data_IF_633890711310
#
_entry.id   IF_633890711310
#
_cell.length_a   1.000
_cell.length_b   1.000
_cell.length_c   1.000
_cell.angle_alpha   90.00
_cell.angle_beta   90.00
_cell.angle_gamma   90.00
#
_symmetry.space_group_name_H-M   'P 1'
#
loop_
_entity.id
_entity.type
_entity.pdbx_description
1 polymer ?
#
# COMPACT_ATOMS: atom_id res chain seq x y z
N UNK A 1 18.66 8.46 -31.54
CA UNK A 1 18.18 8.58 -30.11
C UNK A 1 17.98 9.54 -28.81
N UNK A 2 16.45 9.67 -28.71
CA UNK A 2 16.67 11.66 -27.60
C UNK A 2 17.23 10.98 -26.38
N UNK A 3 18.46 11.92 -25.91
CA UNK A 3 18.87 11.70 -24.44
C UNK A 3 18.41 12.96 -23.69
N UNK A 4 18.76 12.57 -22.77
CA UNK A 4 18.38 13.95 -21.34
C UNK A 4 19.79 13.77 -20.36
N UNK A 5 19.68 14.78 -19.65
CA UNK A 5 20.70 14.52 -18.23
C UNK A 5 20.30 13.86 -17.25
N UNK A 6 20.63 13.23 -16.47
CA UNK A 6 20.51 12.97 -15.07
C UNK A 6 20.64 14.24 -14.07
N UNK A 7 19.14 14.25 -13.17
CA UNK A 7 19.56 15.45 -12.38
C UNK A 7 20.31 15.53 -11.41
N UNK A 8 20.61 13.84 -10.88
CA UNK A 8 21.41 13.43 -9.75
C UNK A 8 23.19 13.68 -10.38
N UNK A 9 23.35 13.34 -11.10
CA UNK A 9 24.85 12.94 -11.33
C UNK A 9 25.14 14.11 -13.20
N UNK A 10 24.12 14.65 -12.91
CA UNK A 10 24.55 15.73 -14.62
C UNK A 10 24.34 14.86 -16.02
N UNK A 11 25.20 13.18 -15.70
CA UNK A 11 25.40 12.63 -16.90
C UNK A 11 24.09 12.07 -17.86
N UNK A 12 24.99 12.33 -19.77
CA UNK A 12 23.20 11.73 -20.36
C UNK A 12 23.17 10.36 -20.06
N UNK A 13 22.33 10.28 -20.31
CA UNK A 13 20.99 9.52 -20.05
C UNK A 13 19.97 8.64 -21.16
N UNK A 14 19.57 7.89 -21.75
CA UNK A 14 18.16 7.89 -22.93
C UNK A 14 16.94 8.73 -21.72
N UNK A 15 16.12 9.18 -22.68
CA UNK A 15 15.06 10.16 -22.49
C UNK A 15 14.17 9.32 -21.97
N UNK A 16 14.11 7.90 -22.52
CA UNK A 16 13.24 6.72 -21.96
C UNK A 16 13.98 6.43 -20.33
N UNK A 17 14.76 6.29 -19.61
CA UNK A 17 15.82 5.81 -18.96
C UNK A 17 14.70 5.96 -17.85
N UNK A 18 14.21 5.16 -16.79
CA UNK A 18 13.61 5.22 -15.52
C UNK A 18 14.77 4.96 -14.35
N UNK A 19 16.11 4.53 -14.56
CA UNK A 19 17.35 4.51 -13.99
C UNK A 19 18.27 4.95 -14.69
N UNK A 20 19.35 5.83 -13.89
CA UNK A 20 20.21 6.26 -14.27
C UNK A 20 21.65 5.00 -14.40
N UNK A 21 21.75 4.69 -15.45
CA UNK A 21 23.22 3.80 -15.46
C UNK A 21 24.67 4.24 -15.09
N UNK A 22 25.18 5.54 -14.58
CA UNK A 22 26.20 6.26 -14.09
C UNK A 22 25.96 6.35 -12.43
N UNK A 23 24.76 6.28 -12.00
CA UNK A 23 25.03 6.62 -10.69
C UNK A 23 23.63 6.03 -9.81
N UNK A 24 22.72 4.85 -10.71
CA UNK A 24 22.17 4.12 -10.09
C UNK A 24 20.32 4.93 -10.05
N UNK A 25 20.48 6.28 -9.86
CA UNK A 25 19.54 6.81 -9.01
C UNK A 25 17.80 6.75 -10.07
N UNK A 26 16.92 6.61 -9.58
CA UNK A 26 15.65 6.58 -10.28
C UNK A 26 15.40 7.87 -10.95
N UNK A 27 15.02 8.10 -11.89
CA UNK A 27 14.40 9.28 -12.92
C UNK A 27 13.07 9.11 -13.37
N UNK A 28 12.50 9.59 -12.18
CA UNK A 28 11.14 9.61 -12.59
C UNK A 28 10.55 10.25 -13.45
N UNK A 29 9.45 9.82 -14.79
CA UNK A 29 8.98 10.28 -15.60
C UNK A 29 8.15 12.08 -15.24
N UNK A 30 8.23 12.97 -15.75
CA UNK A 30 7.11 14.34 -15.15
C UNK A 30 7.92 14.90 -14.26
N UNK A 31 9.39 14.96 -13.83
CA UNK A 31 9.85 16.02 -13.21
C UNK A 31 10.85 16.98 -13.87
N UNK A 32 10.01 18.01 -13.88
CA UNK A 32 11.21 18.92 -14.77
C UNK A 32 11.98 19.41 -14.61
N UNK A 33 12.73 19.60 -15.60
CA UNK A 33 14.35 19.63 -15.11
C UNK A 33 15.25 20.74 -15.57
N UNK A 34 14.26 21.79 -15.13
CA UNK A 34 14.41 23.34 -15.03
C UNK A 34 14.80 23.59 -13.73
N UNK A 35 13.55 22.77 -12.65
CA UNK A 35 13.38 23.54 -11.41
C UNK A 35 13.15 22.06 -10.28
N UNK A 36 12.97 20.79 -10.82
CA UNK A 36 12.77 19.84 -10.03
C UNK A 36 11.92 19.49 -9.90
N UNK A 37 10.09 20.58 -10.07
CA UNK A 37 9.34 19.97 -9.67
C UNK A 37 8.45 18.72 -10.11
N UNK A 38 7.72 17.74 -9.63
CA UNK A 38 6.85 16.85 -10.34
C UNK A 38 5.63 17.40 -10.67
N UNK A 39 5.61 17.14 -12.13
CA UNK A 39 4.64 17.46 -12.92
C UNK A 39 3.98 16.06 -13.28
N UNK A 40 2.18 16.16 -13.59
CA UNK A 40 2.02 15.08 -14.57
C UNK A 40 2.52 14.70 -15.50
N UNK A 41 2.87 13.43 -15.14
CA UNK A 41 3.04 12.38 -16.08
C UNK A 41 3.17 12.24 -17.94
N UNK A 42 1.41 13.11 -18.08
CA UNK A 42 1.40 13.50 -19.50
C UNK A 42 1.41 14.70 -19.53
N UNK A 43 1.83 15.90 -18.49
CA UNK A 43 1.66 17.31 -18.63
C UNK A 43 2.93 17.56 -19.95
N UNK A 44 2.90 19.03 -20.65
CA UNK A 44 4.11 18.70 -22.02
C UNK A 44 4.46 20.03 -21.12
N UNK A 45 4.16 20.81 -20.41
CA UNK A 45 4.64 21.85 -19.84
C UNK A 45 4.95 21.98 -18.06
N UNK A 46 6.14 22.61 -17.80
CA UNK A 46 6.03 23.00 -16.21
C UNK A 46 5.14 23.73 -15.71
N UNK A 47 4.26 23.66 -15.11
CA UNK A 47 3.28 24.44 -14.52
C UNK A 47 3.40 25.15 -13.62
N UNK A 48 5.44 25.38 -13.09
CA UNK A 48 5.37 26.39 -12.14
C UNK A 48 6.74 27.42 -13.20
N UNK A 49 7.36 26.66 -14.10
CA UNK A 49 8.21 27.44 -14.72
C UNK A 49 7.74 27.78 -16.07
N UNK A 50 6.63 27.33 -16.60
CA UNK A 50 5.92 27.65 -17.88
C UNK A 50 6.95 26.90 -19.31
N UNK A 51 8.15 26.41 -18.82
CA UNK A 51 8.78 25.79 -20.38
C UNK A 51 8.30 24.20 -20.97
N UNK A 52 8.53 23.90 -21.85
CA UNK A 52 8.47 22.68 -22.66
C UNK A 52 9.42 21.57 -21.87
N UNK A 53 9.35 21.40 -20.66
CA UNK A 53 10.88 20.61 -20.46
C UNK A 53 10.44 19.18 -19.19
N UNK A 54 9.47 18.82 -19.68
CA UNK A 54 9.26 17.04 -19.21
C UNK A 54 9.40 15.99 -20.47
N UNK A 55 9.73 15.62 -19.61
CA UNK A 55 10.22 13.77 -19.82
C UNK A 55 8.94 13.05 -20.54
N UNK A 56 9.15 13.25 -22.25
CA UNK A 56 8.19 12.93 -22.94
C UNK A 56 8.23 10.93 -22.11
N UNK A 57 7.27 10.77 -21.07
CA UNK A 57 7.38 9.43 -21.06
C UNK A 57 7.66 8.43 -22.06
N UNK A 58 7.53 6.99 -22.45
CA UNK A 58 7.59 6.02 -23.28
C UNK A 58 6.40 6.61 -24.32
N UNK A 59 6.62 6.90 -25.06
CA UNK A 59 5.97 7.29 -26.50
C UNK A 59 4.95 5.85 -26.69
N UNK A 60 3.90 5.91 -25.45
CA UNK A 60 2.72 5.43 -25.91
C UNK A 60 2.06 5.88 -26.68
N UNK A 61 1.35 5.00 -28.14
CA UNK A 61 0.80 5.83 -29.11
C UNK A 61 -0.33 6.38 -28.92
N UNK A 62 -0.20 7.92 -29.41
CA UNK A 62 -1.75 8.48 -29.24
C UNK A 62 -2.41 8.11 -29.33
N UNK A 63 -3.52 8.56 -28.45
CA UNK A 63 -4.99 7.60 -28.32
C UNK A 63 -5.23 8.22 -29.57
N UNK A 64 -5.42 6.94 -30.67
CA UNK A 64 -6.45 7.25 -31.56
C UNK A 64 -7.27 8.30 -31.73
N UNK A 65 -7.31 9.39 -31.86
CA UNK A 65 -7.85 10.86 -32.87
C UNK A 65 -9.69 10.58 -32.30
N UNK A 66 -10.18 10.72 -31.46
CA UNK A 66 -11.29 11.14 -30.80
C UNK A 66 -11.72 12.64 -31.63
N UNK A 67 -12.71 12.86 -31.54
CA UNK A 67 -12.82 13.94 -32.75
C UNK A 67 -12.96 14.72 -31.87
N UNK A 68 -13.15 16.57 -31.86
CA UNK A 68 -13.47 17.62 -31.86
C UNK A 68 -14.89 17.50 -31.62
N UNK A 69 -15.35 17.42 -30.50
CA UNK A 69 -16.36 18.03 -29.60
C UNK A 69 -15.63 18.14 -27.87
N UNK A 70 -15.52 19.00 -27.88
CA UNK A 70 -14.91 19.16 -26.51
C UNK A 70 -16.20 19.34 -25.51
N UNK A 71 -16.75 18.65 -25.57
CA UNK A 71 -17.63 18.19 -23.99
C UNK A 71 -16.71 18.85 -22.80
N UNK A 72 -17.21 19.89 -21.97
CA UNK A 72 -16.42 20.23 -20.22
C UNK A 72 -16.91 18.67 -20.07
N UNK A 73 -15.82 18.28 -19.85
CA UNK A 73 -15.16 17.08 -19.18
C UNK A 73 -14.86 17.45 -18.20
N UNK A 74 -15.69 18.31 -17.13
CA UNK A 74 -15.09 17.95 -15.90
C UNK A 74 -14.42 16.94 -15.73
N UNK A 75 -13.88 16.49 -15.88
CA UNK A 75 -12.99 15.48 -14.95
C UNK A 75 -12.65 16.14 -13.45
N UNK A 76 -13.06 15.52 -12.79
CA UNK A 76 -12.47 15.42 -11.13
C UNK A 76 -11.08 15.21 -11.37
N UNK A 77 -10.65 15.93 -11.15
CA UNK A 77 -8.63 16.35 -10.85
C UNK A 77 -8.60 14.97 -9.22
N UNK A 78 -7.29 14.20 -9.57
CA UNK A 78 -7.56 13.29 -8.52
C UNK A 78 -7.54 14.34 -7.26
N UNK A 79 -8.63 13.43 -6.57
CA UNK A 79 -9.33 14.59 -5.36
C UNK A 79 -8.05 14.33 -4.27
N UNK A 80 -7.73 15.52 -3.66
CA UNK A 80 -6.90 15.69 -2.40
C UNK A 80 -7.78 14.83 -1.52
N UNK A 81 -7.69 13.53 -1.03
CA UNK A 81 -8.37 13.06 -0.25
C UNK A 81 -8.83 13.60 0.82
N UNK A 82 -10.07 14.07 1.08
CA UNK A 82 -10.15 14.90 2.19
C UNK A 82 -9.34 13.99 3.50
N UNK A 83 -8.79 14.69 3.90
CA UNK A 83 -7.82 14.69 5.70
C UNK A 83 -8.72 14.28 7.00
N UNK A 84 -10.00 14.03 6.42
CA UNK A 84 -10.99 13.48 7.10
C UNK A 84 -11.10 12.68 7.87
N UNK A 85 -10.25 11.68 7.74
CA UNK A 85 -10.21 10.49 8.42
C UNK A 85 -9.52 9.92 9.67
N UNK A 86 -9.23 10.80 9.99
CA UNK A 86 -8.92 10.16 11.52
C UNK A 86 -9.74 10.12 12.31
N UNK A 87 -10.72 10.92 12.62
CA UNK A 87 -11.57 10.67 13.50
C UNK A 87 -12.42 9.45 13.15
N UNK A 88 -12.71 9.12 12.29
CA UNK A 88 -13.52 7.43 11.88
C UNK A 88 -12.21 6.87 12.33
N UNK A 89 -11.10 6.76 11.98
CA UNK A 89 -10.29 5.51 12.03
C UNK A 89 -10.29 5.56 13.61
N UNK A 90 -10.00 6.47 14.87
CA UNK A 90 -10.02 6.74 16.01
C UNK A 90 -10.94 5.63 16.49
N UNK A 91 -12.70 6.35 16.56
CA UNK A 91 -13.48 5.37 16.82
C UNK A 91 -13.53 4.11 16.80
N UNK A 92 -13.01 3.81 15.33
CA UNK A 92 -12.70 2.07 15.36
C UNK A 92 -11.95 1.46 16.12
N UNK A 93 -10.92 2.16 16.44
CA UNK A 93 -9.71 1.66 16.93
C UNK A 93 -10.17 1.52 18.72
N UNK A 94 -11.03 2.59 18.97
CA UNK A 94 -11.03 2.61 20.59
C UNK A 94 -12.39 1.73 20.64
N UNK A 95 -13.37 1.05 19.64
CA UNK A 95 -14.67 0.01 19.58
C UNK A 95 -14.01 -1.06 19.19
N UNK A 96 -12.77 -1.19 19.35
CA UNK A 96 -12.46 -2.59 19.03
C UNK A 96 -11.35 -2.97 20.40
N UNK A 97 -10.68 -2.26 21.12
CA UNK A 97 -9.95 -1.94 21.97
C UNK A 97 -10.88 -2.12 22.93
N UNK A 98 -12.25 -1.48 22.79
CA UNK A 98 -13.42 -1.73 23.73
C UNK A 98 -14.00 -3.33 23.56
N UNK A 99 -14.40 -3.66 22.60
CA UNK A 99 -14.38 -4.76 22.22
C UNK A 99 -14.12 -6.12 23.12
N UNK A 100 -12.27 -5.53 22.62
CA UNK A 100 -10.98 -6.69 23.25
C UNK A 100 -11.09 -6.48 24.76
N UNK A 101 -11.43 -5.65 25.48
CA UNK A 101 -11.43 -5.45 26.89
C UNK A 101 -12.62 -5.63 27.74
N UNK A 102 -14.05 -5.08 26.97
CA UNK A 102 -15.71 -5.73 27.45
C UNK A 102 -15.68 -6.88 26.96
N UNK A 103 -15.13 -7.39 26.30
CA UNK A 103 -15.88 -9.02 25.61
C UNK A 103 -15.11 -10.51 26.27
N UNK A 104 -13.92 -10.04 27.18
CA UNK A 104 -12.84 -10.91 27.27
C UNK A 104 -13.91 -11.60 28.95
N UNK A 105 -15.03 -11.05 29.26
CA UNK A 105 -15.24 -11.67 30.39
C UNK A 105 -16.41 -13.04 30.44
N UNK A 106 -17.22 -12.68 29.16
CA UNK A 106 -18.29 -13.37 28.95
C UNK A 106 -17.81 -15.71 28.54
N UNK A 107 -16.94 -15.06 27.91
CA UNK A 107 -16.05 -16.46 27.24
C UNK A 107 -14.94 -17.52 27.63
N UNK A 108 -14.70 -16.27 28.85
CA UNK A 108 -13.58 -17.74 29.73
C UNK A 108 -14.13 -18.69 30.63
N UNK A 109 -15.28 -17.96 30.68
CA UNK A 109 -16.00 -19.38 32.41
C UNK A 109 -16.51 -20.20 31.56
N UNK A 110 -17.34 -20.11 30.52
CA UNK A 110 -17.48 -21.23 29.98
C UNK A 110 -16.31 -21.88 28.80
N UNK A 111 -15.43 -22.06 28.61
CA UNK A 111 -14.36 -22.47 28.48
C UNK A 111 -13.29 -22.91 29.43
N UNK A 112 -13.20 -22.43 30.90
CA UNK A 112 -12.74 -23.24 31.45
C UNK A 112 -13.65 -24.24 31.84
N UNK A 113 -14.40 -24.01 32.31
CA UNK A 113 -15.90 -25.21 32.79
C UNK A 113 -15.06 -27.08 31.66
N UNK A 114 -15.77 -26.38 30.62
CA UNK A 114 -15.35 -27.82 29.10
C UNK A 114 -13.64 -27.86 29.17
N UNK A 115 -12.97 -27.08 29.45
CA UNK A 115 -11.37 -27.47 29.57
C UNK A 115 -11.15 -28.46 30.85
N UNK A 116 -11.70 -28.17 31.95
CA UNK A 116 -11.30 -28.80 33.03
C UNK A 116 -11.89 -30.43 32.93
N UNK A 117 -13.01 -30.18 32.59
CA UNK A 117 -14.09 -31.92 32.21
C UNK A 117 -13.11 -32.47 31.42
N UNK A 118 -12.66 -31.74 30.60
CA UNK A 118 -11.86 -32.65 29.52
C UNK A 118 -10.76 -33.03 29.98
N UNK A 119 -10.14 -32.28 30.90
CA UNK A 119 -8.54 -32.63 31.26
C UNK A 119 -8.55 -34.40 32.39
N UNK A 120 -10.33 -34.07 33.03
CA UNK A 120 -10.28 -35.02 34.28
C UNK A 120 -10.52 -36.11 33.71
N UNK A 121 -11.11 -36.27 32.43
CA UNK A 121 -11.45 -37.54 31.51
C UNK A 121 -10.18 -38.14 31.12
N UNK A 122 -9.43 -37.30 30.58
CA UNK A 122 -8.02 -37.57 30.13
C UNK A 122 -7.24 -38.49 31.18
N UNK A 123 -7.05 -37.27 32.51
CA UNK A 123 -6.34 -38.19 33.47
C UNK A 123 -6.70 -39.40 33.76
N UNK A 124 -7.80 -40.05 34.10
CA UNK A 124 -8.82 -40.92 34.67
C UNK A 124 -8.68 -41.95 33.53
N UNK A 125 -8.89 -41.68 31.99
CA UNK A 125 -8.39 -42.80 30.89
C UNK A 125 -6.84 -43.12 31.34
N UNK A 126 -5.65 -41.96 31.48
CA UNK A 126 -4.39 -42.39 31.39
C UNK A 126 -4.13 -42.84 33.11
N UNK A 127 -4.96 -42.80 33.94
CA UNK A 127 -4.49 -43.79 35.19
C UNK A 127 -4.91 -45.19 35.41
N UNK A 128 -6.26 -45.37 34.19
CA UNK A 128 -7.03 -46.54 34.26
C UNK A 128 -6.07 -47.27 33.24
N UNK A 129 -5.20 -47.09 32.31
CA UNK A 129 -4.47 -47.91 31.23
C UNK A 129 -3.20 -48.09 31.92
N UNK A 130 -2.53 -46.92 33.00
CA UNK A 130 -0.99 -47.38 33.57
C UNK A 130 -0.93 -48.35 34.45
N UNK A 131 -2.61 -48.03 35.30
CA UNK A 131 -2.92 -49.49 36.14
C UNK A 131 -3.19 -51.28 35.56
N UNK A 132 -3.93 -51.10 34.52
CA UNK A 132 -3.78 -51.89 33.52
C UNK A 132 -2.72 -52.81 32.98
N UNK A 133 -1.75 -51.84 32.87
CA UNK A 133 0.04 -51.90 32.50
C UNK A 133 0.58 -52.59 33.62
N UNK A 134 0.29 -52.41 34.70
CA UNK A 134 0.89 -52.54 35.79
C UNK A 134 0.36 -54.36 36.22
N UNK A 135 -0.47 -54.24 36.13
CA UNK A 135 -1.36 -55.43 36.16
C UNK A 135 -0.88 -56.33 35.27
N UNK A 136 -0.63 -56.26 34.16
CA UNK A 136 0.01 -57.31 32.93
C UNK A 136 1.30 -57.33 33.40
N UNK A 137 2.27 -56.97 34.27
CA UNK A 137 3.77 -57.66 34.32
C UNK A 137 3.84 -58.28 35.58
#
# INVERSE_FOLDING_TARGET
MPVKKCPFCAEEIKSDALKCKHCGSLVEPGVCLKCGKQNRTEAKFCGSCGKDSLIKGPSLPPPVSADSKRAKSDVPGPGKVPKKTPIISLVLLVAVIGLIYYLPKEKSEARAGAQAEAQARMHAESQAKAKAQAEAQ
#
